data_IF_012331259506
#
_entry.id   IF_012331259506
#
_cell.length_a   1.000
_cell.length_b   1.000
_cell.length_c   1.000
_cell.angle_alpha   90.00
_cell.angle_beta   90.00
_cell.angle_gamma   90.00
#
_symmetry.space_group_name_H-M   'P 1'
#
loop_
_entity.id
_entity.type
_entity.pdbx_description
1 polymer ?
#
# COMPACT_ATOMS: atom_id res chain seq x y z
N UNK A 1 -15.47 8.48 -0.71
CA UNK A 1 -14.50 8.29 -1.32
C UNK A 1 -13.65 9.11 -2.29
N UNK A 2 -12.43 9.29 -1.91
CA UNK A 2 -11.67 10.58 -3.04
C UNK A 2 -11.74 10.25 -4.32
N UNK A 3 -11.34 8.55 -4.96
CA UNK A 3 -11.77 8.90 -6.20
C UNK A 3 -11.15 7.28 -6.42
N UNK A 4 -10.75 6.63 -8.17
CA UNK A 4 -9.87 5.49 -8.39
C UNK A 4 -9.43 5.65 -9.62
N UNK A 5 -8.66 4.63 -10.04
CA UNK A 5 -7.79 4.84 -11.27
C UNK A 5 -8.67 3.47 -12.43
N UNK A 6 -8.79 3.80 -13.78
CA UNK A 6 -9.59 2.94 -14.43
C UNK A 6 -8.45 1.86 -14.89
N UNK A 7 -8.69 1.03 -15.95
CA UNK A 7 -7.89 0.25 -16.36
C UNK A 7 -7.43 0.78 -17.61
N UNK A 8 -7.65 1.86 -18.20
CA UNK A 8 -6.53 2.70 -19.36
C UNK A 8 -5.82 3.77 -17.87
N UNK A 9 -5.51 3.50 -16.50
CA UNK A 9 -4.79 3.91 -15.67
C UNK A 9 -4.84 5.86 -15.64
N UNK A 10 -5.97 6.14 -16.02
CA UNK A 10 -6.99 7.54 -15.23
C UNK A 10 -7.66 7.54 -14.17
N UNK A 11 -7.27 8.69 -13.89
CA UNK A 11 -7.89 9.36 -12.44
C UNK A 11 -9.09 9.49 -12.93
N UNK A 12 -10.44 9.29 -11.94
CA UNK A 12 -11.77 9.17 -12.11
C UNK A 12 -12.23 9.25 -10.57
N UNK A 13 -13.39 10.33 -10.58
CA UNK A 13 -13.93 10.78 -9.37
C UNK A 13 -15.16 9.79 -9.24
N UNK A 14 -15.78 9.36 -7.83
CA UNK A 14 -16.92 8.47 -7.76
C UNK A 14 -17.62 9.26 -8.93
N UNK A 15 -18.79 8.43 -9.38
CA UNK A 15 -19.84 8.45 -10.36
C UNK A 15 -20.70 9.29 -10.15
N UNK A 16 -21.51 10.00 -8.80
CA UNK A 16 -22.33 11.25 -8.34
C UNK A 16 -21.02 12.09 -8.78
N UNK A 17 -20.13 12.38 -8.73
CA UNK A 17 -19.29 13.58 -8.71
C UNK A 17 -19.65 13.79 -10.16
N UNK A 18 -19.89 15.99 -9.91
CA UNK A 18 -19.97 16.72 -11.04
C UNK A 18 -18.69 17.31 -11.20
N UNK A 19 -17.81 17.39 -10.62
CA UNK A 19 -16.29 17.82 -10.08
C UNK A 19 -15.22 17.14 -11.64
N UNK A 20 -14.80 18.07 -12.36
CA UNK A 20 -13.93 17.30 -13.33
C UNK A 20 -12.87 16.84 -12.62
N UNK A 21 -11.91 15.61 -12.70
CA UNK A 21 -10.90 14.84 -11.72
C UNK A 21 -9.59 15.54 -12.11
N UNK A 22 -9.34 16.43 -10.89
CA UNK A 22 -7.65 16.79 -10.99
C UNK A 22 -6.57 16.12 -9.83
N UNK A 23 -6.38 15.47 -9.76
CA UNK A 23 -5.42 14.34 -9.12
C UNK A 23 -4.57 15.64 -7.95
N UNK A 24 -4.15 16.56 -8.28
CA UNK A 24 -3.34 17.60 -7.32
C UNK A 24 -4.55 18.19 -6.43
N UNK A 25 -6.15 18.24 -6.67
CA UNK A 25 -6.64 19.05 -6.05
C UNK A 25 -7.70 17.48 -4.71
N UNK A 26 -8.11 16.79 -5.72
CA UNK A 26 -8.66 15.80 -5.46
C UNK A 26 -7.82 14.99 -4.22
N UNK A 27 -7.04 14.73 -4.49
CA UNK A 27 -6.04 13.97 -3.19
C UNK A 27 -5.37 15.03 -2.11
N UNK A 28 -5.59 15.50 -1.20
CA UNK A 28 -4.94 16.38 0.30
C UNK A 28 -3.60 15.97 0.34
N UNK A 29 -3.05 14.03 0.63
CA UNK A 29 -2.23 14.00 0.96
C UNK A 29 -0.99 13.65 -0.04
N UNK A 30 -0.03 14.75 0.22
CA UNK A 30 0.91 14.93 -0.77
C UNK A 30 1.61 13.42 -1.15
N UNK A 31 2.03 12.74 -0.11
CA UNK A 31 2.60 11.26 -0.55
C UNK A 31 1.95 10.40 -0.97
N UNK A 32 0.41 10.56 -0.70
CA UNK A 32 -0.90 9.61 -1.08
C UNK A 32 -0.56 10.00 -2.75
N UNK A 33 -0.72 11.27 -2.95
CA UNK A 33 -0.68 11.82 -4.24
C UNK A 33 0.45 11.20 -5.26
N UNK A 34 1.57 11.31 -4.51
CA UNK A 34 2.53 10.95 -5.55
C UNK A 34 2.98 9.32 -5.89
N UNK A 35 2.18 8.71 -4.51
CA UNK A 35 1.69 7.15 -5.17
C UNK A 35 0.71 6.64 -6.07
N UNK A 36 -0.35 7.85 -6.25
CA UNK A 36 -1.43 7.74 -7.31
C UNK A 36 -0.95 8.14 -8.47
N UNK A 37 -0.12 9.25 -8.50
CA UNK A 37 0.24 10.16 -9.81
C UNK A 37 1.95 9.00 -10.35
N UNK A 38 2.45 8.43 -9.43
CA UNK A 38 3.63 7.18 -9.69
C UNK A 38 2.68 5.85 -10.70
N UNK A 39 1.52 5.60 -10.30
CA UNK A 39 0.67 4.67 -10.91
C UNK A 39 0.23 5.17 -12.32
N UNK A 40 0.01 6.08 -12.50
CA UNK A 40 -0.74 6.59 -13.57
C UNK A 40 0.27 7.20 -14.67
N UNK A 41 1.46 7.72 -13.86
CA UNK A 41 2.58 7.59 -14.92
C UNK A 41 3.41 6.30 -15.91
N UNK A 42 3.63 5.84 -14.60
CA UNK A 42 3.79 4.16 -15.06
C UNK A 42 3.18 3.55 -16.32
N UNK A 43 1.88 3.83 -16.35
CA UNK A 43 0.78 3.09 -16.97
C UNK A 43 -0.09 3.40 -18.03
N UNK A 44 0.30 5.23 -18.17
CA UNK A 44 -0.54 6.16 -18.79
C UNK A 44 0.00 6.06 -20.40
N UNK A 45 -0.25 4.74 -20.94
CA UNK A 45 -0.22 4.92 -22.43
C UNK A 45 -0.68 5.92 -23.81
N UNK A 46 0.48 6.41 -24.66
CA UNK A 46 -0.38 6.97 -25.79
C UNK A 46 -0.51 6.51 -26.77
N UNK A 47 -0.38 4.67 -26.72
CA UNK A 47 -0.18 4.38 -27.96
C UNK A 47 -0.58 2.86 -27.61
N UNK A 48 -1.86 2.29 -27.24
CA UNK A 48 -2.14 1.25 -27.51
C UNK A 48 -2.04 -0.40 -26.50
N UNK A 49 -1.19 -0.32 -25.87
CA UNK A 49 -1.07 -1.44 -24.84
C UNK A 49 0.10 -1.37 -23.53
N UNK A 50 -0.33 -0.28 -22.51
CA UNK A 50 0.05 -0.56 -21.54
C UNK A 50 -0.43 -1.04 -20.15
N UNK A 51 -0.40 -2.16 -19.61
CA UNK A 51 -1.66 -2.49 -18.72
C UNK A 51 -1.15 -2.63 -17.50
N UNK A 52 -2.25 -1.98 -16.53
CA UNK A 52 -1.97 -2.05 -15.26
C UNK A 52 -2.43 -3.12 -14.84
N UNK A 53 -3.04 -4.22 -15.41
CA UNK A 53 -2.86 -5.51 -15.21
C UNK A 53 -1.62 -6.14 -14.53
N UNK A 54 -0.67 -6.24 -14.94
CA UNK A 54 0.64 -6.02 -14.66
C UNK A 54 0.55 -5.97 -13.06
N UNK A 55 0.63 -4.54 -12.25
CA UNK A 55 0.85 -4.48 -11.50
C UNK A 55 -0.22 -4.66 -10.56
N UNK A 56 -1.56 -5.15 -11.05
CA UNK A 56 -2.45 -5.40 -10.19
C UNK A 56 -2.72 -7.31 -9.94
N UNK A 57 -1.95 -7.69 -10.57
CA UNK A 57 -1.90 -9.03 -10.18
C UNK A 57 -0.48 -9.45 -9.50
N UNK A 58 0.27 -7.95 -9.45
CA UNK A 58 1.93 -8.46 -8.70
C UNK A 58 0.78 -7.62 -6.79
N UNK A 59 -0.03 -7.23 -7.19
CA UNK A 59 -0.68 -6.60 -5.98
C UNK A 59 -1.42 -7.75 -5.30
N UNK A 60 -2.41 -8.56 -6.50
CA UNK A 60 -3.00 -9.96 -5.96
C UNK A 60 -2.10 -11.22 -5.19
N UNK A 61 -1.02 -11.25 -6.41
CA UNK A 61 -0.11 -12.72 -5.67
C UNK A 61 0.49 -12.16 -4.12
N UNK A 62 0.74 -10.67 -3.85
CA UNK A 62 1.23 -10.61 -2.79
C UNK A 62 0.28 -10.02 -1.75
N UNK A 63 -0.78 -9.76 -1.83
CA UNK A 63 -1.79 -10.01 -1.13
C UNK A 63 -2.06 -11.35 -0.49
N UNK A 64 -2.21 -12.20 -1.52
CA UNK A 64 -2.63 -13.65 -1.29
C UNK A 64 -1.72 -14.87 -0.84
N UNK A 65 -0.17 -14.15 -0.58
CA UNK A 65 0.76 -14.57 0.43
C UNK A 65 1.00 -14.15 2.00
N UNK A 66 -0.24 -12.46 2.24
CA UNK A 66 -0.02 -12.09 3.25
C UNK A 66 -1.28 -12.51 4.03
N UNK A 67 -1.02 -13.50 5.37
CA UNK A 67 -2.18 -14.05 6.29
C UNK A 67 -1.66 -13.45 7.65
N UNK A 68 -2.37 -12.10 7.62
CA UNK A 68 -2.39 -11.57 9.25
C UNK A 68 -3.17 -12.38 10.12
N UNK A 69 -1.97 -12.31 11.40
CA UNK A 69 -2.91 -13.24 12.50
C UNK A 69 -4.46 -12.89 12.84
N UNK A 70 -4.51 -11.97 12.97
CA UNK A 70 -6.04 -11.01 13.14
C UNK A 70 -7.20 -11.35 11.89
N UNK A 71 -7.02 -12.04 10.23
CA UNK A 71 -7.54 -11.64 9.19
C UNK A 71 -9.48 -12.20 10.00
N UNK A 72 -9.19 -13.19 10.95
CA UNK A 72 -10.66 -13.22 10.95
C UNK A 72 -11.66 -12.37 11.99
N UNK A 73 -11.03 -11.06 12.72
CA UNK A 73 -12.17 -10.35 12.94
C UNK A 73 -12.42 -9.34 12.26
N UNK A 74 -12.15 -9.58 10.52
CA UNK A 74 -12.39 -8.50 9.95
C UNK A 74 -12.88 -9.05 8.66
N UNK A 75 -13.44 -10.27 8.41
CA UNK A 75 -13.10 -11.34 7.36
C UNK A 75 -15.02 -10.49 6.60
N UNK A 76 -16.08 -10.70 7.59
CA UNK A 76 -17.32 -9.67 6.86
C UNK A 76 -17.08 -8.91 5.88
N UNK A 77 -16.60 -7.73 6.51
CA UNK A 77 -16.42 -6.63 5.62
C UNK A 77 -15.39 -6.61 4.83
N UNK A 78 -14.11 -7.72 4.59
CA UNK A 78 -13.44 -7.22 3.78
C UNK A 78 -14.11 -8.41 2.54
N UNK A 79 -14.82 -9.30 2.68
CA UNK A 79 -15.41 -9.85 1.53
C UNK A 79 -15.95 -9.02 0.41
N UNK A 80 -16.96 -7.85 1.57
CA UNK A 80 -17.09 -7.02 1.02
C UNK A 80 -16.32 -5.96 -0.15
N UNK A 81 -15.69 -5.01 0.58
CA UNK A 81 -15.23 -3.90 0.42
C UNK A 81 -13.60 -4.58 -0.19
N UNK A 82 -13.36 -5.50 -0.25
CA UNK A 82 -11.48 -6.36 -0.40
C UNK A 82 -10.88 -5.81 0.35
N UNK A 83 -9.51 -6.20 0.42
CA UNK A 83 -8.56 -6.09 1.58
C UNK A 83 -7.81 -5.08 1.24
N UNK A 84 -8.11 -4.00 2.08
CA UNK A 84 -7.40 -2.47 2.23
C UNK A 84 -6.28 -2.16 2.24
N UNK A 85 -5.42 -1.56 1.42
CA UNK A 85 -4.20 -1.48 1.52
C UNK A 85 -3.48 0.18 2.22
N UNK A 86 -2.52 0.02 2.26
CA UNK A 86 -1.99 1.25 3.56
C UNK A 86 -0.89 1.51 2.53
N UNK A 87 -0.47 2.94 2.36
CA UNK A 87 0.21 3.65 1.77
C UNK A 87 0.96 4.17 3.08
N UNK A 88 2.46 3.87 3.32
CA UNK A 88 2.88 3.95 4.85
C UNK A 88 4.78 4.57 4.49
N UNK A 89 5.65 5.41 5.24
CA UNK A 89 6.42 5.83 5.30
C UNK A 89 7.14 5.26 6.51
N UNK A 90 8.32 4.64 5.53
CA UNK A 90 8.94 4.14 7.07
C UNK A 90 10.97 5.46 6.46
N UNK A 91 11.82 4.99 7.44
CA UNK A 91 13.15 5.51 7.36
C UNK A 91 13.91 4.40 7.87
N UNK A 92 14.98 4.05 7.23
CA UNK A 92 16.03 2.64 7.74
C UNK A 92 17.39 3.69 7.74
N UNK A 93 17.60 2.87 8.81
CA UNK A 93 18.79 3.45 9.15
C UNK A 93 19.62 2.44 10.42
N UNK A 94 21.02 1.97 10.46
CA UNK A 94 21.73 1.35 10.94
C UNK A 94 22.25 2.39 12.23
N UNK A 95 21.97 2.29 13.32
CA UNK A 95 22.75 2.75 14.21
C UNK A 95 23.57 1.61 15.53
N UNK A 96 24.35 2.43 16.18
CA UNK A 96 25.22 1.94 17.73
C UNK A 96 24.47 2.11 18.89
N UNK A 97 24.58 0.97 19.77
CA UNK A 97 24.12 1.55 20.77
C UNK A 97 25.64 1.79 21.59
N UNK A 98 25.86 3.23 21.73
CA UNK A 98 27.07 4.49 22.03
C UNK A 98 27.86 4.06 20.78
N UNK A 99 29.24 4.49 21.15
CA UNK A 99 30.35 4.85 20.78
C UNK A 99 31.23 3.64 19.36
N UNK A 100 30.98 4.12 18.12
CA UNK A 100 31.78 2.53 17.93
C UNK A 100 33.14 2.58 18.29
N UNK A 101 33.29 1.03 18.34
CA UNK A 101 34.03 0.22 18.75
C UNK A 101 36.09 0.79 17.98
N UNK A 102 36.81 0.84 18.58
CA UNK A 102 38.37 1.47 18.05
C UNK A 102 39.19 0.29 17.79
N UNK A 103 40.44 0.37 17.15
CA UNK A 103 41.05 -0.39 16.95
C UNK A 103 42.18 -0.46 18.11
N UNK A 104 41.92 -2.11 19.12
CA UNK A 104 42.78 -2.30 20.21
C UNK A 104 43.71 -2.91 19.88
N UNK A 105 44.16 -2.69 18.69
CA UNK A 105 46.01 -3.25 18.10
C UNK A 105 46.67 -2.60 18.75
N UNK A 106 48.16 -3.18 18.78
CA UNK A 106 49.21 -2.66 19.53
C UNK A 106 50.32 -1.55 18.50
N UNK A 107 49.46 -1.55 17.32
CA UNK A 107 49.83 -0.89 16.26
C UNK A 107 49.07 0.91 16.50
N UNK A 108 47.71 0.39 16.58
CA UNK A 108 46.81 1.76 16.93
C UNK A 108 47.53 2.18 17.95
N UNK A 109 47.34 1.36 19.52
CA UNK A 109 47.64 2.03 20.51
C UNK A 109 49.32 2.76 20.68
N UNK A 110 50.06 2.59 20.10
CA UNK A 110 51.48 3.02 19.88
C UNK A 110 51.11 4.18 19.54
N UNK A 111 50.27 4.47 17.93
CA UNK A 111 49.66 5.54 17.34
C UNK A 111 49.48 6.81 18.18
N UNK A 112 48.17 6.41 18.94
CA UNK A 112 47.75 7.08 19.97
C UNK A 112 48.20 7.74 21.04
N UNK A 113 49.50 6.47 21.63
CA UNK A 113 50.42 7.61 22.46
C UNK A 113 50.97 8.17 21.89
N UNK A 114 51.58 8.48 20.47
CA UNK A 114 52.60 9.09 20.26
C UNK A 114 51.59 10.38 19.85
N UNK A 115 50.29 10.13 19.67
CA UNK A 115 49.57 11.18 19.61
C UNK A 115 49.03 11.85 20.98
N UNK A 116 49.35 11.72 21.80
CA UNK A 116 49.01 12.11 23.06
C UNK A 116 50.31 13.16 23.39
N UNK A 117 51.33 12.19 23.44
CA UNK A 117 52.83 12.88 23.81
C UNK A 117 52.61 13.98 23.10
N UNK A 118 52.47 14.02 21.83
CA UNK A 118 52.37 15.81 20.67
C UNK A 118 51.22 16.90 21.46
N UNK A 119 51.07 16.65 22.76
CA UNK A 119 49.63 17.13 23.01
C UNK A 119 48.87 17.24 22.42
N UNK A 120 48.23 16.26 21.44
CA UNK A 120 46.93 16.51 20.93
C UNK A 120 45.67 15.95 21.42
N UNK A 121 45.18 16.83 21.79
CA UNK A 121 43.89 16.08 22.35
C UNK A 121 42.98 15.19 21.45
N UNK A 122 43.18 13.88 22.13
CA UNK A 122 42.75 13.13 21.29
C UNK A 122 41.90 12.38 21.61
N UNK A 123 40.63 12.74 21.07
CA UNK A 123 39.08 12.32 21.75
C UNK A 123 38.88 10.55 20.90
N UNK A 124 37.48 10.14 21.37
CA UNK A 124 37.11 8.88 20.50
C UNK A 124 37.09 9.19 19.08
N UNK A 125 36.63 10.25 19.19
CA UNK A 125 36.31 9.83 17.57
C UNK A 125 37.47 10.35 16.74
N UNK A 126 38.46 10.45 17.06
CA UNK A 126 39.77 10.62 16.35
C UNK A 126 40.82 9.25 15.85
N UNK A 127 40.48 8.61 17.09
CA UNK A 127 40.83 7.28 17.13
C UNK A 127 40.35 6.33 16.10
N UNK A 128 41.28 5.48 15.44
CA UNK A 128 41.41 4.62 14.13
C UNK A 128 40.22 3.61 14.71
N UNK A 129 39.38 3.60 13.80
CA UNK A 129 37.88 2.65 13.64
C UNK A 129 38.05 1.29 12.62
N UNK A 130 39.44 1.34 11.90
CA UNK A 130 39.41 0.24 10.75
C UNK A 130 38.98 0.42 9.90
N UNK A 131 38.15 1.58 9.58
CA UNK A 131 37.01 2.04 9.05
C UNK A 131 35.60 0.80 8.46
N UNK A 132 35.63 0.51 9.68
CA UNK A 132 34.18 -0.89 9.91
C UNK A 132 32.93 -0.27 10.17
N UNK A 133 32.99 1.08 10.30
CA UNK A 133 31.83 1.59 10.13
C UNK A 133 31.08 2.41 8.92
N UNK A 134 32.00 2.05 7.60
CA UNK A 134 31.85 2.42 6.61
C UNK A 134 31.54 0.95 5.47
N UNK A 135 31.27 -0.30 6.22
CA UNK A 135 31.09 -1.73 6.22
C UNK A 135 29.53 -1.48 5.79
N UNK A 136 29.41 -1.96 4.18
CA UNK A 136 27.77 -2.25 3.59
C UNK A 136 27.59 -3.49 4.43
N UNK A 137 26.28 -3.66 5.54
CA UNK A 137 25.41 -4.83 5.38
C UNK A 137 24.08 -4.66 4.52
N UNK A 138 23.81 -5.91 4.32
CA UNK A 138 22.23 -5.98 3.25
C UNK A 138 21.56 -5.87 3.69
N UNK A 139 20.62 -5.12 3.31
CA UNK A 139 18.92 -5.52 4.35
C UNK A 139 18.26 -5.65 3.05
N UNK A 140 16.76 -6.55 3.55
CA UNK A 140 15.99 -6.98 2.96
C UNK A 140 14.54 -6.62 3.52
N UNK A 141 13.57 -6.41 2.53
CA UNK A 141 12.48 -5.49 3.73
C UNK A 141 11.13 -6.86 3.14
N UNK A 142 10.59 -7.42 4.02
CA UNK A 142 9.57 -8.34 4.08
C UNK A 142 9.98 -10.12 3.53
N UNK A 143 9.68 -10.72 3.65
CA UNK A 143 9.73 -12.02 3.39
C UNK A 143 8.53 -12.46 2.76
N UNK A 144 8.22 -13.29 1.55
CA UNK A 144 6.88 -13.56 1.09
C UNK A 144 6.77 -14.93 1.51
N UNK A 145 7.92 -15.72 2.34
CA UNK A 145 7.71 -16.94 2.75
C UNK A 145 7.00 -16.89 4.07
N UNK A 146 7.28 -15.67 4.70
CA UNK A 146 6.93 -15.11 5.94
C UNK A 146 5.09 -14.39 6.02
N UNK A 147 3.95 -15.17 6.30
CA UNK A 147 2.59 -15.35 6.13
C UNK A 147 2.01 -13.85 6.87
N UNK A 148 3.02 -13.81 7.72
CA UNK A 148 2.78 -12.66 9.02
C UNK A 148 3.38 -11.35 8.73
N UNK A 149 4.26 -11.34 7.31
CA UNK A 149 4.69 -10.00 6.51
C UNK A 149 3.75 -9.24 5.93
N UNK A 150 3.37 -7.99 6.34
CA UNK A 150 2.15 -6.84 5.65
C UNK A 150 2.79 -6.45 4.05
N UNK A 151 4.06 -5.93 3.78
CA UNK A 151 4.57 -5.62 3.21
C UNK A 151 4.25 -6.72 1.37
N UNK A 152 3.72 -5.84 0.75
CA UNK A 152 3.26 -6.25 -0.61
C UNK A 152 4.49 -5.12 -1.35
N UNK A 153 5.06 -4.19 -1.30
CA UNK A 153 6.75 -3.89 -2.02
C UNK A 153 6.31 -2.15 -1.53
N UNK A 154 7.43 -1.68 -2.00
CA UNK A 154 7.86 -0.46 -2.08
C UNK A 154 8.63 0.12 -3.12
N UNK A 155 8.90 1.91 -2.74
CA UNK A 155 9.53 2.59 -3.56
C UNK A 155 10.64 2.72 -2.56
N UNK A 156 12.00 3.31 -2.94
CA UNK A 156 12.69 4.53 -2.81
C UNK A 156 12.52 5.50 -2.44
N UNK A 157 12.93 5.95 -1.63
CA UNK A 157 12.59 7.63 -1.22
C UNK A 157 13.95 8.43 -1.61
N UNK A 158 13.84 9.43 -2.23
CA UNK A 158 15.20 10.31 -1.90
C UNK A 158 14.77 11.57 -0.88
N UNK A 159 15.60 12.24 -0.28
CA UNK A 159 15.38 13.47 0.55
C UNK A 159 14.41 14.35 0.26
N UNK A 160 13.72 14.56 -1.23
CA UNK A 160 12.65 15.11 -1.67
C UNK A 160 11.29 14.21 -1.60
N UNK A 161 11.61 12.97 -1.23
CA UNK A 161 10.50 12.13 -1.07
C UNK A 161 9.86 12.30 -2.84
N UNK A 162 10.75 12.09 -3.68
CA UNK A 162 10.26 11.39 -4.94
C UNK A 162 10.46 9.88 -4.86
N UNK A 163 9.60 9.03 -5.41
CA UNK A 163 9.31 7.74 -5.47
C UNK A 163 10.80 7.22 -6.76
N UNK A 164 11.37 5.78 -6.57
CA UNK A 164 12.22 5.48 -7.66
C UNK A 164 11.07 5.16 -8.52
N UNK A 165 11.37 5.41 -10.05
CA UNK A 165 11.16 4.70 -11.18
C UNK A 165 10.64 2.72 -10.80
N UNK A 166 11.46 2.48 -10.14
CA UNK A 166 10.78 1.13 -9.84
C UNK A 166 10.34 0.89 -8.63
N UNK A 167 8.78 0.14 -8.44
CA UNK A 167 8.98 -0.77 -7.43
C UNK A 167 8.66 -1.96 -7.23
N UNK A 168 9.74 -2.13 -5.93
CA UNK A 168 10.39 -3.64 -5.42
C UNK A 168 9.00 -4.11 -4.81
N UNK A 169 9.35 -5.20 -4.51
CA UNK A 169 8.29 -6.17 -4.31
C UNK A 169 8.74 -7.41 -3.73
N UNK A 170 8.68 -8.19 -2.40
CA UNK A 170 9.57 -8.89 -1.82
C UNK A 170 8.78 -10.46 -2.45
N UNK A 171 7.63 -10.60 -3.66
CA UNK A 171 7.89 -11.75 -3.86
C UNK A 171 9.12 -11.96 -5.11
N UNK A 172 8.44 -13.67 -5.52
CA UNK A 172 9.76 -14.15 -6.10
C UNK A 172 9.05 -13.99 -7.92
N UNK A 173 9.38 -13.49 -8.77
CA UNK A 173 8.85 -13.76 -9.92
C UNK A 173 8.46 -14.74 -10.52
N UNK A 174 7.19 -15.47 -10.39
CA UNK A 174 6.86 -16.73 -11.14
C UNK A 174 7.18 -16.06 -12.80
N UNK A 175 7.49 -16.64 -14.41
CA UNK A 175 7.77 -16.00 -15.24
C UNK A 175 7.44 -15.34 -16.04
N UNK A 176 5.88 -14.91 -15.15
CA UNK A 176 4.64 -13.99 -15.67
C UNK A 176 4.26 -12.49 -15.61
N UNK A 177 5.39 -11.86 -15.04
CA UNK A 177 5.33 -10.30 -14.84
C UNK A 177 6.84 -10.42 -15.46
N UNK A 178 6.80 -9.63 -16.60
CA UNK A 178 7.66 -8.91 -17.63
C UNK A 178 7.63 -7.43 -17.76
N UNK A 179 7.22 -6.51 -16.73
CA UNK A 179 7.62 -5.08 -16.13
C UNK A 179 8.75 -4.79 -15.84
N UNK A 180 8.98 -3.73 -16.46
CA UNK A 180 10.00 -2.96 -16.47
C UNK A 180 9.95 -2.03 -15.18
N UNK A 181 9.10 -1.73 -14.65
CA UNK A 181 8.69 -0.81 -13.67
C UNK A 181 8.46 -1.86 -12.39
N UNK A 182 9.04 -2.72 -12.21
CA UNK A 182 8.24 -4.05 -10.93
C UNK A 182 9.65 -4.98 -11.10
N UNK A 183 10.00 -4.37 -10.07
CA UNK A 183 11.51 -5.54 -9.29
C UNK A 183 10.87 -6.29 -8.27
N UNK A 184 10.80 -7.48 -8.67
CA UNK A 184 10.70 -8.49 -7.74
C UNK A 184 11.87 -9.29 -7.54
N UNK A 185 11.72 -10.02 -6.27
CA UNK A 185 13.28 -10.91 -5.48
C UNK A 185 13.54 -11.78 -6.74
N UNK A 186 14.66 -11.62 -7.29
CA UNK A 186 15.93 -12.62 -7.93
C UNK A 186 16.13 -13.89 -7.00
N UNK A 187 14.91 -14.68 -6.69
CA UNK A 187 15.73 -15.90 -5.63
C UNK A 187 15.68 -15.46 -4.06
N UNK A 188 16.04 -16.29 -3.52
CA UNK A 188 15.81 -16.69 -2.06
C UNK A 188 17.02 -15.79 -1.32
N UNK A 189 18.20 -15.03 -1.84
CA UNK A 189 19.00 -14.46 -0.94
C UNK A 189 18.79 -12.97 -1.55
N UNK A 190 17.72 -12.13 -2.60
CA UNK A 190 17.64 -11.28 -3.24
C UNK A 190 17.95 -10.31 -2.04
N UNK A 191 18.77 -9.33 -2.26
CA UNK A 191 19.11 -8.08 -0.98
C UNK A 191 19.12 -6.83 -1.68
N UNK A 192 18.00 -6.49 -1.29
CA UNK A 192 17.39 -5.19 -1.71
C UNK A 192 18.33 -3.67 -1.56
N UNK A 193 18.61 -3.76 -0.20
CA UNK A 193 19.45 -2.45 -0.05
C UNK A 193 21.07 -2.87 0.15
N UNK A 194 22.22 -2.29 0.33
CA UNK A 194 22.99 -1.85 0.88
C UNK A 194 23.61 -0.40 2.25
N UNK A 195 23.58 -0.82 3.24
CA UNK A 195 23.78 0.13 4.11
C UNK A 195 24.85 0.28 5.02
N UNK A 196 25.55 1.39 5.50
CA UNK A 196 26.25 1.06 6.58
C UNK A 196 26.24 2.24 7.62
N UNK A 197 26.98 2.11 8.53
CA UNK A 197 26.26 3.03 9.61
C UNK A 197 26.82 4.77 9.31
N UNK A 198 27.67 5.27 8.41
CA UNK A 198 28.29 6.18 8.27
C UNK A 198 26.89 6.86 6.92
N UNK A 199 26.22 5.76 6.42
CA UNK A 199 25.32 5.99 4.87
C UNK A 199 23.84 7.13 6.02
N UNK A 200 23.56 7.91 4.74
CA UNK A 200 22.48 8.74 5.53
C UNK A 200 21.32 7.69 5.49
N UNK A 201 19.73 8.34 6.39
CA UNK A 201 19.07 7.44 6.54
C UNK A 201 18.05 6.90 5.19
N UNK A 202 17.78 6.15 4.84
CA UNK A 202 16.94 5.70 3.40
C UNK A 202 15.96 5.92 3.34
N UNK A 203 15.14 6.79 2.68
CA UNK A 203 13.50 7.01 3.10
C UNK A 203 12.89 5.67 2.36
N UNK A 204 11.89 5.13 2.61
CA UNK A 204 10.99 4.32 2.26
C UNK A 204 9.14 4.87 1.87
N UNK A 205 8.75 4.31 1.19
CA UNK A 205 7.08 4.53 0.73
C UNK A 205 6.79 3.18 0.79
N UNK A 206 6.20 2.42 1.40
CA UNK A 206 5.37 1.01 1.06
C UNK A 206 4.12 1.14 0.98
N UNK A 207 3.81 -0.06 0.29
CA UNK A 207 2.43 -0.92 0.13
C UNK A 207 2.16 -1.79 1.55
N UNK A 208 1.30 -1.30 2.51
CA UNK A 208 1.03 -2.59 2.98
C UNK A 208 -0.06 -3.29 3.23
N UNK A 209 -0.25 -4.09 3.80
CA UNK A 209 -1.49 -4.55 4.81
C UNK A 209 -1.37 -3.98 6.16
N UNK A 210 -2.19 -3.36 6.52
CA UNK A 210 -1.48 -2.52 7.65
C UNK A 210 -2.38 -3.53 9.01
N UNK A 211 -2.39 -4.62 8.85
CA UNK A 211 -2.69 -5.81 9.90
C UNK A 211 -1.84 -6.71 9.67
N UNK A 212 -0.62 -6.45 8.69
CA UNK A 212 0.62 -7.24 9.42
C UNK A 212 1.59 -6.66 9.97
N UNK A 213 3.14 -7.40 10.58
CA UNK A 213 4.16 -6.72 10.38
C UNK A 213 4.97 -6.76 9.72
N UNK A 214 5.59 -5.23 9.11
CA UNK A 214 6.79 -5.26 8.25
C UNK A 214 8.49 -5.83 8.86
N UNK A 215 8.64 -6.95 8.48
CA UNK A 215 10.10 -6.85 8.65
C UNK A 215 11.12 -6.37 7.98
N UNK A 216 12.22 -6.21 8.64
CA UNK A 216 13.38 -5.59 8.15
C UNK A 216 14.57 -7.24 8.40
N UNK A 217 15.07 -7.62 7.67
CA UNK A 217 16.09 -8.67 7.68
C UNK A 217 17.45 -8.34 7.54
N UNK A 218 18.13 -8.06 8.26
CA UNK A 218 19.78 -7.94 7.64
C UNK A 218 20.93 -8.82 7.62
N UNK A 219 21.81 -8.58 7.22
CA UNK A 219 22.85 -9.79 7.56
C UNK A 219 23.89 -10.04 8.74
N UNK A 220 23.25 -9.21 9.60
CA UNK A 220 23.45 -9.33 11.28
C UNK A 220 22.31 -9.26 11.93
N UNK A 221 22.25 -10.44 12.45
CA UNK A 221 21.24 -10.55 13.49
C UNK A 221 20.90 -9.44 14.68
N UNK A 222 19.57 -8.80 15.15
CA UNK A 222 17.83 -9.67 14.73
C UNK A 222 17.31 -9.01 13.70
N UNK A 223 16.57 -9.90 13.28
CA UNK A 223 15.29 -8.94 12.20
C UNK A 223 14.60 -8.11 12.80
N UNK A 224 14.09 -6.82 12.31
CA UNK A 224 13.60 -5.91 13.25
C UNK A 224 12.10 -6.11 12.40
N UNK A 225 11.09 -6.34 13.54
CA UNK A 225 9.55 -6.13 12.76
C UNK A 225 9.16 -4.65 13.96
N UNK A 226 8.34 -4.10 12.72
CA UNK A 226 7.16 -3.11 12.87
C UNK A 226 5.63 -3.34 12.82
N UNK A 227 4.64 -3.21 13.56
CA UNK A 227 3.48 -3.17 13.23
C UNK A 227 2.87 -1.80 13.19
N UNK A 228 1.47 -1.52 12.49
CA UNK A 228 0.68 -0.55 12.96
C UNK A 228 0.05 -0.86 14.04
N UNK A 229 -0.82 0.08 14.41
CA UNK A 229 -1.47 -0.23 16.26
C UNK A 229 -2.92 -0.11 14.88
N UNK A 230 -3.85 -1.14 15.39
CA UNK A 230 -5.56 -0.99 15.10
C UNK A 230 -6.26 0.11 15.09
N UNK A 231 -5.64 0.85 15.59
CA UNK A 231 -6.51 2.40 16.59
C UNK A 231 -5.81 3.34 15.40
N UNK A 232 -4.75 2.91 14.80
CA UNK A 232 -4.39 3.90 13.36
C UNK A 232 -5.29 3.70 12.12
N UNK A 233 -5.50 2.20 11.83
CA UNK A 233 -6.17 1.92 10.33
C UNK A 233 -7.92 1.92 10.60
N UNK A 234 -8.02 1.15 12.31
CA UNK A 234 -9.95 1.39 12.26
C UNK A 234 -10.89 2.26 12.18
N UNK A 235 -10.47 3.34 12.40
CA UNK A 235 -11.29 4.22 12.11
C UNK A 235 -11.18 4.77 10.53
N UNK A 236 -10.09 4.57 9.74
CA UNK A 236 -10.35 4.93 8.22
C UNK A 236 -11.39 4.15 7.95
N UNK A 237 -11.22 2.33 8.09
CA UNK A 237 -11.95 1.19 7.69
C UNK A 237 -13.31 1.92 7.91
N UNK A 238 -13.49 2.57 9.07
CA UNK A 238 -15.28 2.59 9.46
C UNK A 238 -15.37 3.76 8.16
N UNK A 239 -14.81 4.40 8.00
CA UNK A 239 -15.12 5.66 6.73
C UNK A 239 -15.26 4.76 5.19
N UNK A 240 -14.35 3.81 5.19
CA UNK A 240 -14.32 3.49 4.15
C UNK A 240 -16.01 3.67 3.03
N UNK A 241 -15.66 4.00 1.82
CA UNK A 241 -16.96 3.31 1.34
C UNK A 241 -16.75 2.92 0.11
N UNK A 242 -17.29 1.64 -0.73
CA UNK A 242 -17.17 1.09 -2.02
C UNK A 242 -18.32 1.53 -2.85
N UNK A 243 -18.35 1.09 -3.92
CA UNK A 243 -19.12 1.43 -5.43
C UNK A 243 -18.62 0.24 -6.68
N UNK A 244 -19.58 -0.04 -7.00
CA UNK A 244 -19.43 -1.17 -8.18
C UNK A 244 -20.59 -0.80 -9.47
N UNK A 245 -19.89 -0.66 -10.59
CA UNK A 245 -20.45 -0.67 -11.59
C UNK A 245 -21.68 -2.32 -11.73
N UNK A 246 -22.84 -1.68 -11.87
CA UNK A 246 -23.85 -2.86 -12.48
C UNK A 246 -24.65 -2.55 -13.55
N UNK A 247 -24.23 -3.40 -14.66
CA UNK A 247 -25.10 -2.93 -16.13
C UNK A 247 -24.73 -4.40 -16.93
N UNK A 248 -25.50 -4.77 -17.57
CA UNK A 248 -27.56 -4.49 -17.24
C UNK A 248 -27.92 -4.87 -16.33
N UNK A 249 -28.38 -4.28 -15.49
CA UNK A 249 -29.64 -5.08 -14.45
C UNK A 249 -30.91 -4.91 -15.22
N UNK A 250 -31.77 -6.04 -14.89
CA UNK A 250 -33.39 -6.19 -15.43
C UNK A 250 -34.02 -5.96 -14.03
N UNK A 251 -34.85 -4.93 -14.61
CA UNK A 251 -35.84 -4.62 -13.42
C UNK A 251 -37.31 -4.87 -14.40
N UNK A 252 -37.56 -5.08 -13.13
CA UNK A 252 -39.54 -4.98 -13.15
C UNK A 252 -40.25 -4.21 -13.44
N UNK A 253 -41.43 -3.61 -14.26
CA UNK A 253 -41.67 -2.62 -14.61
C UNK A 253 -42.69 -1.99 -13.27
N UNK A 254 -42.41 -1.62 -12.46
CA UNK A 254 -43.48 -0.65 -11.10
C UNK A 254 -44.16 -0.20 -11.26
N UNK A 255 -45.27 0.11 -11.27
CA UNK A 255 -46.06 1.66 -11.22
C UNK A 255 -46.16 2.33 -10.45
N UNK A 256 -46.07 2.11 -8.86
CA UNK A 256 -45.66 2.43 -7.77
C UNK A 256 -44.50 3.69 -7.28
N UNK A 257 -43.46 3.78 -8.28
CA UNK A 257 -42.33 4.13 -8.65
C UNK A 257 -41.13 3.95 -8.86
N UNK A 258 -40.06 4.39 -9.67
CA UNK A 258 -38.98 3.65 -9.73
C UNK A 258 -38.14 3.42 -8.90
N UNK A 259 -37.85 2.36 -8.02
CA UNK A 259 -37.54 1.29 -7.66
C UNK A 259 -36.34 0.61 -7.78
N UNK A 260 -35.00 0.24 -7.21
CA UNK A 260 -34.29 -1.32 -7.67
C UNK A 260 -35.07 -2.05 -7.12
N UNK A 261 -34.96 -3.52 -7.51
CA UNK A 261 -35.33 -4.54 -7.03
C UNK A 261 -34.09 -5.06 -7.08
N UNK A 262 -33.27 -5.44 -5.74
CA UNK A 262 -32.01 -6.73 -5.71
C UNK A 262 -31.99 -6.97 -4.17
N UNK A 263 -31.69 -8.15 -4.56
CA UNK A 263 -31.22 -8.92 -3.08
C UNK A 263 -29.78 -8.42 -2.82
N UNK A 264 -29.70 -7.79 -1.68
CA UNK A 264 -28.15 -7.28 -1.48
C UNK A 264 -27.94 -7.84 0.22
N UNK A 265 -26.80 -8.59 0.79
CA UNK A 265 -26.64 -8.84 1.89
C UNK A 265 -26.83 -7.63 2.90
N UNK A 266 -27.16 -7.76 3.63
CA UNK A 266 -26.81 -6.57 5.27
C UNK A 266 -25.52 -6.86 5.34
N UNK A 267 -25.25 -5.62 5.85
CA UNK A 267 -23.55 -5.33 6.59
C UNK A 267 -24.24 -4.41 7.26
N UNK A 268 -23.72 -5.04 8.71
CA UNK A 268 -23.52 -4.10 10.07
C UNK A 268 -22.66 -2.94 9.98
N UNK A 269 -23.67 -1.78 10.31
CA UNK A 269 -22.71 -0.56 9.97
C UNK A 269 -22.71 0.31 8.64
N UNK A 270 -23.46 -0.05 7.33
CA UNK A 270 -23.53 0.07 6.39
C UNK A 270 -24.93 -0.11 5.42
N UNK A 271 -24.86 0.51 4.20
CA UNK A 271 -26.24 0.62 4.05
C UNK A 271 -26.09 0.78 2.28
N UNK A 272 -26.63 0.04 1.90
CA UNK A 272 -26.50 0.10 0.23
C UNK A 272 -27.34 1.34 -0.32
N UNK A 273 -26.98 1.42 -1.47
CA UNK A 273 -27.55 3.10 -2.27
C UNK A 273 -27.32 2.23 -3.85
N UNK A 274 -28.63 3.03 -4.63
CA UNK A 274 -28.08 2.98 -5.70
C UNK A 274 -28.47 4.32 -6.41
N UNK A 275 -27.60 4.45 -7.82
CA UNK A 275 -27.22 5.75 -8.29
C UNK A 275 -27.40 5.28 -9.69
N UNK A 276 -27.90 6.28 -10.47
CA UNK A 276 -27.79 6.24 -12.06
C UNK A 276 -27.71 7.78 -12.32
N UNK A 277 -27.28 7.56 -13.73
CA UNK A 277 -26.65 8.70 -14.68
C UNK A 277 -28.24 9.72 -15.02
N UNK A 278 -29.17 9.15 -14.92
CA UNK A 278 -30.72 9.82 -15.64
C UNK A 278 -31.29 10.32 -14.33
N UNK A 279 -31.28 9.41 -13.22
CA UNK A 279 -32.44 10.02 -12.22
C UNK A 279 -31.79 10.30 -10.92
N UNK A 280 -29.91 9.82 -10.96
CA UNK A 280 -29.36 10.15 -9.86
C UNK A 280 -29.76 8.99 -8.45
N UNK A 281 -30.27 9.43 -7.36
CA UNK A 281 -30.56 8.39 -5.85
C UNK A 281 -31.94 7.69 -6.33
N UNK A 282 -31.54 6.56 -6.58
CA UNK A 282 -33.05 5.74 -6.52
C UNK A 282 -33.32 5.09 -5.20
N UNK A 283 -34.26 4.60 -4.56
CA UNK A 283 -34.70 3.66 -3.45
C UNK A 283 -34.11 1.93 -3.56
N UNK A 284 -33.73 1.17 -2.38
CA UNK A 284 -33.52 0.11 -3.32
C UNK A 284 -35.02 -0.77 -2.10
N UNK A 285 -35.27 -1.88 -3.04
CA UNK A 285 -36.02 -2.66 -2.30
C UNK A 285 -35.74 -4.37 -2.34
N UNK A 286 -35.83 -4.81 -1.35
CA UNK A 286 -35.71 -6.27 -1.15
C UNK A 286 -36.65 -6.96 -2.46
N UNK A 287 -36.08 -7.81 -3.25
CA UNK A 287 -37.17 -8.62 -4.18
C UNK A 287 -38.52 -9.33 -3.26
N UNK A 288 -39.46 -9.47 -3.34
CA UNK A 288 -40.67 -10.09 -2.44
C UNK A 288 -41.24 -10.75 -3.77
N UNK A 289 -40.88 -12.41 -3.61
CA UNK A 289 -41.17 -13.25 -4.55
C UNK A 289 -42.14 -13.97 -5.00
N UNK A 290 -43.39 -12.62 -4.74
CA UNK A 290 -44.70 -13.42 -5.33
C UNK A 290 -45.49 -12.57 -6.34
N UNK A 291 -44.40 -11.72 -7.37
CA UNK A 291 -45.09 -11.06 -8.34
C UNK A 291 -44.58 -11.65 -9.48
N UNK A 292 -45.50 -12.14 -10.78
CA UNK A 292 -44.90 -12.11 -12.01
C UNK A 292 -45.09 -11.30 -12.76
N UNK A 293 -43.84 -10.61 -13.15
CA UNK A 293 -43.99 -9.38 -13.84
C UNK A 293 -44.07 -9.70 -15.05
N UNK A 294 -44.66 -8.75 -15.62
CA UNK A 294 -45.48 -8.76 -17.11
C UNK A 294 -44.80 -7.79 -18.22
N UNK A 295 -44.16 -7.03 -16.94
CA UNK A 295 -42.68 -6.13 -18.66
C UNK A 295 -41.43 -5.75 -17.36
N UNK A 296 -40.05 -5.68 -18.26
CA UNK A 296 -38.76 -5.48 -18.00
C UNK A 296 -38.56 -4.78 -18.51
N UNK A 297 -37.38 -3.65 -18.17
CA UNK A 297 -36.36 -2.53 -18.76
C UNK A 297 -34.95 -3.00 -18.41
N UNK A 298 -34.09 -2.52 -19.03
CA UNK A 298 -32.98 -3.11 -18.46
C UNK A 298 -32.35 -1.44 -17.94
N UNK A 299 -31.67 -1.34 -16.76
CA UNK A 299 -31.05 -0.08 -15.98
C UNK A 299 -29.44 -0.52 -16.30
N UNK A 300 -28.44 0.83 -16.29
CA UNK A 300 -27.38 0.32 -15.57
C UNK A 300 -26.88 1.83 -14.90
N UNK A 301 -26.41 1.52 -14.07
CA UNK A 301 -26.23 2.26 -12.91
C UNK A 301 -24.62 1.76 -12.08
N UNK A 302 -25.04 2.33 -10.27
CA UNK A 302 -24.02 1.91 -9.41
C UNK A 302 -24.08 2.15 -8.31
N UNK A 303 -24.06 0.51 -7.36
CA UNK A 303 -24.38 0.19 -6.36
C UNK A 303 -23.06 0.40 -5.32
N UNK A 304 -23.77 1.82 -4.23
CA UNK A 304 -22.82 1.75 -3.29
C UNK A 304 -22.93 1.59 -2.23
N UNK A 305 -21.76 0.66 -1.20
CA UNK A 305 -21.92 0.22 -0.13
C UNK A 305 -21.51 1.55 1.22
N UNK A 306 -21.79 1.92 1.47
CA UNK A 306 -21.82 3.08 2.50
C UNK A 306 -22.00 3.31 4.08
N UNK A 307 -20.79 4.20 4.99
CA UNK A 307 -21.18 4.09 6.35
C UNK A 307 -22.57 4.49 7.29
N UNK A 308 -23.47 3.28 7.82
CA UNK A 308 -24.51 4.29 7.92
C UNK A 308 -23.92 5.66 8.87
N UNK A 309 -25.04 6.45 8.51
CA UNK A 309 -24.94 8.27 9.62
C UNK A 309 -25.43 7.35 11.01
N UNK A 310 -24.30 7.34 11.65
CA UNK A 310 -24.92 7.51 13.21
C UNK A 310 -25.80 8.71 13.27
N UNK A 311 -26.71 8.71 13.94
CA UNK A 311 -28.05 9.86 14.85
C UNK A 311 -26.82 10.50 15.51
N UNK A 312 -26.25 11.27 15.83
CA UNK A 312 -25.50 11.49 17.18
C UNK A 312 -26.74 12.19 17.85
#
# INVERSE_FOLDING_TARGET
>A
AVGYVDENANWKLPPWSTKVPDLQNDITNDYFQKVVSWIISSYKSSLGEVKIASFLTTLQTSLNHIAPADAHLYDSKAILMGRPIAVTRARLSLQLKGTPAIDQGWSALLTDMKASDAQVNMKHSNRTKRNWTAVKIPVRLGEHHQLNDGLIGYWLGDEQSILSPQFITPETSSEEVSDESIQAYAGENFQSQWMSLEDKPLNITMLVDPRGAIHASTGILPTKAITITPSHYLEAFKKMSIWFHISPLLQPYDQDGQKIITDLPEVPDYQWKWWDANNGNLPLKKEEHQNIHTASYLIDGWLSLEPKETKN
#
